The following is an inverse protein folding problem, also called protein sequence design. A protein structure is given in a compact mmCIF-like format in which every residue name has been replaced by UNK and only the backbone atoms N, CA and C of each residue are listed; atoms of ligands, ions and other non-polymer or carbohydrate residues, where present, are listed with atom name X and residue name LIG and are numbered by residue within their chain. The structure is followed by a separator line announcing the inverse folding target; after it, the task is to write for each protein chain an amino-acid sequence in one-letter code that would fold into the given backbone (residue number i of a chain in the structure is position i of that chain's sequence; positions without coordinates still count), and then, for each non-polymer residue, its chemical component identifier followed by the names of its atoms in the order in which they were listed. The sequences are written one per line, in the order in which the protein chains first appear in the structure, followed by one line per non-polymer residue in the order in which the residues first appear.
data_IF_682853780153
#
_entry.id   IF_682853780153
#
_cell.length_a   1.000
_cell.length_b   1.000
_cell.length_c   1.000
_cell.angle_alpha   90.00
_cell.angle_beta   90.00
_cell.angle_gamma   90.00
#
_symmetry.space_group_name_H-M   'P 1'
#
loop_
_entity.id
_entity.type
_entity.pdbx_description
1 polymer ?
#
# COMPACT_ATOMS: atom_id res chain seq x y z
N UNK A 1 0.94 -11.20 -24.38
CA UNK A 1 1.96 -10.97 -24.31
C UNK A 1 2.49 -10.63 -23.25
N UNK A 2 3.75 -10.87 -22.70
CA UNK A 2 4.44 -10.57 -21.51
C UNK A 2 5.32 -9.17 -21.59
N UNK A 3 5.06 -8.47 -21.15
CA UNK A 3 5.39 -6.82 -21.08
C UNK A 3 6.37 -6.52 -20.39
N UNK A 4 6.76 -7.06 -19.54
CA UNK A 4 8.19 -7.50 -18.98
C UNK A 4 9.26 -8.61 -19.09
N UNK A 5 10.03 -8.92 -19.21
CA UNK A 5 11.15 -9.69 -19.46
C UNK A 5 11.80 -10.05 -17.79
N UNK A 6 12.05 -11.13 -17.18
CA UNK A 6 12.67 -11.54 -16.08
C UNK A 6 13.53 -10.32 -15.64
N UNK A 7 14.67 -10.03 -16.39
CA UNK A 7 15.59 -9.39 -16.03
C UNK A 7 14.53 -7.30 -15.53
N UNK A 8 14.33 -7.06 -16.48
CA UNK A 8 13.50 -6.02 -16.50
C UNK A 8 12.19 -6.00 -14.89
N UNK A 9 11.68 -7.23 -14.60
CA UNK A 9 11.26 -7.56 -13.66
C UNK A 9 12.06 -7.19 -12.18
N UNK A 10 13.35 -8.07 -12.27
CA UNK A 10 14.29 -8.10 -11.54
C UNK A 10 14.44 -6.42 -11.23
N UNK A 11 14.90 -5.38 -12.31
CA UNK A 11 15.56 -4.46 -11.66
C UNK A 11 14.37 -3.57 -11.24
N UNK A 12 12.86 -3.30 -11.80
CA UNK A 12 11.51 -2.83 -10.87
C UNK A 12 11.64 -3.37 -9.73
N UNK A 13 11.72 -4.60 -9.46
CA UNK A 13 11.45 -5.10 -8.00
C UNK A 13 12.71 -4.47 -6.99
N UNK A 14 13.96 -4.89 -7.70
CA UNK A 14 15.16 -4.57 -6.68
C UNK A 14 14.69 -2.61 -6.18
N UNK A 15 14.65 -1.88 -7.21
CA UNK A 15 13.98 -0.59 -7.19
C UNK A 15 12.68 -0.38 -6.19
N UNK A 16 11.95 -1.09 -6.25
CA UNK A 16 10.58 -1.15 -5.49
C UNK A 16 10.94 -1.71 -3.89
N UNK A 17 12.02 -2.54 -4.10
CA UNK A 17 12.35 -2.76 -2.49
C UNK A 17 13.17 -1.59 -1.76
N UNK A 18 13.95 -1.42 -2.30
CA UNK A 18 14.59 0.37 -1.73
C UNK A 18 14.03 0.96 -1.22
N UNK A 19 12.94 1.57 -2.26
CA UNK A 19 11.94 2.65 -2.37
C UNK A 19 10.99 1.90 -0.94
N UNK A 20 10.92 0.58 -1.09
CA UNK A 20 9.84 0.30 0.10
C UNK A 20 10.27 0.36 1.44
N UNK A 21 12.12 -0.24 1.15
CA UNK A 21 12.57 -0.14 2.52
C UNK A 21 12.91 1.25 3.34
N UNK A 22 13.04 2.41 2.65
CA UNK A 22 12.96 4.08 2.82
C UNK A 22 11.44 4.59 3.07
N UNK A 23 10.78 4.22 2.36
CA UNK A 23 9.24 4.91 2.36
C UNK A 23 8.33 4.34 3.58
N UNK A 24 7.97 2.85 3.45
CA UNK A 24 7.32 2.00 4.27
C UNK A 24 7.59 1.19 5.26
N UNK A 25 8.10 0.44 4.95
CA UNK A 25 8.74 -0.87 6.06
C UNK A 25 9.02 -0.07 7.35
N UNK A 26 8.62 -0.62 8.60
CA UNK A 26 8.56 -0.21 10.02
C UNK A 26 7.94 0.97 9.75
N UNK A 27 7.29 1.69 8.92
CA UNK A 27 6.40 2.81 9.37
C UNK A 27 4.88 2.36 9.45
N UNK A 28 4.22 2.80 10.29
CA UNK A 28 2.42 3.11 10.26
C UNK A 28 2.03 4.12 9.53
N UNK A 29 0.81 4.15 8.68
CA UNK A 29 0.52 5.07 8.41
C UNK A 29 -0.91 5.50 8.82
N UNK A 30 -1.48 6.36 8.86
CA UNK A 30 -2.90 6.97 9.33
C UNK A 30 -3.00 7.87 7.96
N UNK A 31 -4.35 7.17 7.30
CA UNK A 31 -5.04 8.14 6.47
C UNK A 31 -6.52 9.03 7.62
N UNK A 32 -6.62 9.72 7.03
CA UNK A 32 -7.91 10.41 7.86
C UNK A 32 -8.43 10.75 6.79
N UNK A 33 -9.56 10.22 6.64
CA UNK A 33 -10.74 10.21 5.75
C UNK A 33 -11.85 10.76 5.61
N UNK A 34 -12.24 11.46 4.52
CA UNK A 34 -13.44 12.22 4.16
C UNK A 34 -14.77 11.69 3.67
N UNK A 35 -15.56 11.26 4.56
CA UNK A 35 -16.84 10.72 3.76
C UNK A 35 -17.86 11.96 2.70
N UNK A 36 -18.93 11.32 2.19
CA UNK A 36 -19.62 12.50 1.09
C UNK A 36 -20.50 13.37 2.44
N UNK A 37 -20.73 13.43 3.62
CA UNK A 37 -21.39 13.87 4.67
C UNK A 37 -20.18 14.77 5.46
N UNK A 38 -19.16 14.66 5.23
CA UNK A 38 -18.01 15.48 6.19
C UNK A 38 -17.90 14.43 6.95
N UNK A 39 -18.34 13.39 7.50
CA UNK A 39 -17.67 13.06 8.93
C UNK A 39 -16.08 12.51 8.82
N UNK A 40 -15.61 12.56 9.31
CA UNK A 40 -13.88 11.98 9.38
C UNK A 40 -13.91 10.86 9.66
N UNK A 41 -13.52 9.57 9.66
CA UNK A 41 -12.53 8.84 10.27
C UNK A 41 -10.91 8.32 9.86
N UNK A 42 -10.91 7.16 10.04
CA UNK A 42 -8.86 6.81 10.04
C UNK A 42 -9.36 5.59 9.41
N UNK A 43 -7.97 5.11 8.91
CA UNK A 43 -7.59 3.59 8.27
C UNK A 43 -6.11 3.87 8.90
N UNK A 44 -5.50 3.03 10.15
CA UNK A 44 -4.16 3.05 10.35
C UNK A 44 -3.75 1.46 9.36
N UNK A 45 -2.36 1.43 9.04
CA UNK A 45 -2.16 0.02 8.35
C UNK A 45 -0.69 0.14 8.43
N UNK A 46 -0.51 -0.83 8.55
CA UNK A 46 1.52 -1.73 8.92
C UNK A 46 1.80 -1.65 7.63
N UNK A 47 3.16 -1.93 7.46
CA UNK A 47 3.88 -2.45 6.50
C UNK A 47 5.28 -3.01 6.92
N UNK A 48 5.48 -4.79 6.52
CA UNK A 48 6.77 -5.65 7.33
C UNK A 48 7.04 -5.86 5.73
N UNK A 49 8.14 -6.24 6.19
CA UNK A 49 9.71 -7.04 4.92
C UNK A 49 8.38 -8.18 4.52
N UNK A 50 7.99 -9.25 4.97
CA UNK A 50 6.88 -10.14 4.32
C UNK A 50 5.70 -9.88 3.80
N UNK A 51 5.18 -8.83 3.55
CA UNK A 51 4.71 -8.42 2.86
C UNK A 51 4.25 -7.72 1.45
N UNK A 52 5.92 -7.67 1.02
CA UNK A 52 7.03 -7.11 -0.27
C UNK A 52 6.45 -8.00 -1.22
N UNK A 53 6.85 -9.38 -1.18
CA UNK A 53 6.50 -10.62 -2.19
C UNK A 53 5.00 -10.76 -2.78
N UNK A 54 4.32 -10.38 -1.58
CA UNK A 54 2.79 -10.07 -2.44
C UNK A 54 2.43 -9.07 -3.94
N UNK A 55 3.12 -8.24 -3.34
CA UNK A 55 3.14 -6.53 -3.96
C UNK A 55 3.68 -6.97 -5.14
N UNK A 56 5.02 -7.90 -5.48
CA UNK A 56 5.60 -8.26 -6.93
C UNK A 56 4.54 -9.01 -7.80
N UNK A 57 3.73 -10.27 -7.38
CA UNK A 57 2.82 -10.91 -7.70
C UNK A 57 3.59 -12.08 -8.57
N UNK A 58 5.40 -12.22 -7.91
CA UNK A 58 5.57 -13.29 -8.77
C UNK A 58 5.48 -14.28 -7.97
N UNK A 59 6.17 -15.76 -8.41
CA UNK A 59 6.04 -17.02 -7.50
C UNK A 59 7.92 -17.52 -7.42
N UNK A 60 7.88 -17.49 -6.23
CA UNK A 60 9.12 -18.23 -6.01
C UNK A 60 9.37 -19.75 -6.16
N UNK A 61 10.91 -19.97 -7.20
CA UNK A 61 10.51 -21.44 -7.32
C UNK A 61 11.43 -22.30 -6.29
N UNK A 62 11.86 -21.92 -4.78
CA UNK A 62 12.12 -22.27 -4.00
C UNK A 62 11.70 -21.74 -2.80
N UNK A 63 11.92 -22.68 -1.62
CA UNK A 63 11.47 -22.51 -0.44
C UNK A 63 12.04 -21.26 0.59
N UNK A 64 12.17 -20.47 -0.55
CA UNK A 64 12.84 -18.74 0.36
C UNK A 64 11.49 -18.20 0.60
N UNK A 65 12.06 -17.41 2.66
CA UNK A 65 10.32 -17.08 2.84
C UNK A 65 10.48 -15.63 2.15
N UNK A 66 8.96 -15.32 2.55
CA UNK A 66 8.38 -13.64 1.88
C UNK A 66 10.06 -13.27 2.53
N UNK A 67 10.31 -13.10 3.81
CA UNK A 67 11.17 -11.80 4.27
C UNK A 67 12.85 -11.90 3.78
N UNK A 68 12.55 -13.32 3.44
CA UNK A 68 14.27 -13.96 2.60
C UNK A 68 14.73 -12.64 1.68
N UNK A 69 13.43 -13.27 0.76
CA UNK A 69 13.08 -12.70 -0.60
C UNK A 69 13.01 -11.33 -0.68
N UNK A 70 12.39 -10.66 0.61
CA UNK A 70 12.97 -8.89 0.45
C UNK A 70 14.35 -8.51 0.74
N UNK A 71 15.15 -9.51 1.48
CA UNK A 71 16.69 -9.40 2.30
C UNK A 71 17.28 -9.09 0.83
N UNK A 72 17.48 -10.33 -0.04
CA UNK A 72 17.73 -11.07 -1.40
C UNK A 72 17.08 -9.62 -2.04
N UNK A 73 16.41 -8.91 -2.33
CA UNK A 73 16.13 -7.80 -3.53
C UNK A 73 16.86 -6.35 -2.94
N UNK A 74 16.88 -6.21 -1.33
CA UNK A 74 17.75 -5.21 -0.66
C UNK A 74 19.32 -5.72 -0.96
N UNK A 75 19.67 -6.43 -1.59
CA UNK A 75 21.06 -7.30 -1.50
C UNK A 75 21.78 -7.56 -3.03
N UNK A 76 20.56 -7.06 -3.53
CA UNK A 76 20.80 -6.90 -4.89
C UNK A 76 20.70 -8.85 -5.45
N UNK A 77 20.51 -9.87 -4.87
CA UNK A 77 20.60 -11.17 -4.76
C UNK A 77 19.69 -12.27 -5.56
N UNK A 78 19.16 -10.83 -6.74
CA UNK A 78 17.49 -11.90 -7.32
C UNK A 78 18.34 -12.56 -8.40
N UNK A 79 17.85 -13.70 -9.22
CA UNK A 79 18.05 -13.96 -10.52
C UNK A 79 16.87 -14.52 -11.11
N UNK A 80 17.12 -14.18 -12.25
CA UNK A 80 15.73 -14.79 -13.36
C UNK A 80 15.29 -16.43 -13.03
N UNK A 81 16.10 -17.33 -12.69
CA UNK A 81 16.29 -18.28 -11.96
C UNK A 81 15.35 -18.76 -10.67
N UNK A 82 14.78 -17.89 -9.66
CA UNK A 82 14.87 -17.52 -8.58
C UNK A 82 13.36 -17.61 -8.51
N UNK A 83 12.68 -17.39 -9.65
CA UNK A 83 11.05 -16.88 -9.88
C UNK A 83 10.34 -17.45 -11.30
N UNK A 84 9.09 -17.38 -10.96
CA UNK A 84 8.42 -17.39 -12.28
C UNK A 84 7.56 -16.22 -12.27
N UNK A 85 6.55 -15.87 -13.66
CA UNK A 85 5.81 -15.22 -13.63
C UNK A 85 4.58 -16.02 -13.08
N UNK A 86 3.34 -15.24 -12.47
CA UNK A 86 1.96 -15.96 -12.78
C UNK A 86 1.74 -16.22 -14.17
N UNK A 87 0.76 -17.36 -14.30
CA UNK A 87 0.22 -17.90 -15.81
C UNK A 87 -0.92 -16.90 -15.87
N UNK A 88 -1.75 -16.53 -14.96
CA UNK A 88 -2.69 -15.47 -15.56
C UNK A 88 -2.39 -14.10 -15.87
N UNK A 89 -0.81 -13.73 -15.46
CA UNK A 89 -1.05 -12.80 -16.24
C UNK A 89 -0.62 -11.33 -15.42
N UNK A 90 -1.10 -11.67 -14.31
CA UNK A 90 -1.11 -10.68 -13.03
C UNK A 90 0.14 -10.46 -12.26
N UNK A 91 1.33 -10.49 -12.61
CA UNK A 91 2.60 -10.12 -12.47
C UNK A 91 2.76 -9.11 -13.23
N UNK A 92 2.51 -8.72 -14.56
CA UNK A 92 2.58 -7.79 -15.75
C UNK A 92 1.79 -6.51 -14.84
N UNK A 93 0.84 -7.15 -14.53
CA UNK A 93 0.05 -5.86 -14.21
C UNK A 93 0.91 -5.53 -12.72
N UNK A 94 1.00 -6.32 -11.48
CA UNK A 94 1.67 -5.77 -10.39
C UNK A 94 2.63 -4.98 -10.57
N UNK A 95 3.37 -5.11 -11.42
CA UNK A 95 4.98 -4.93 -12.19
C UNK A 95 4.90 -3.25 -12.78
N UNK A 96 3.66 -3.09 -13.76
CA UNK A 96 3.30 -1.85 -13.96
C UNK A 96 2.95 -0.33 -13.15
N UNK A 97 2.44 -0.78 -12.28
CA UNK A 97 2.16 -0.14 -10.85
C UNK A 97 2.80 -0.04 -9.48
N UNK A 98 3.61 -1.23 -9.60
CA UNK A 98 4.34 -0.90 -8.11
C UNK A 98 5.30 0.34 -7.92
N UNK A 99 6.22 0.51 -8.92
CA UNK A 99 6.76 1.76 -8.67
C UNK A 99 5.62 3.37 -8.52
N UNK A 100 4.78 3.98 -8.87
CA UNK A 100 4.06 4.55 -8.06
C UNK A 100 3.54 4.45 -7.09
N UNK A 101 3.42 3.37 -6.24
CA UNK A 101 3.34 3.11 -4.98
C UNK A 101 3.69 3.00 -4.18
N UNK A 102 4.88 2.63 -4.13
CA UNK A 102 6.22 2.87 -3.14
C UNK A 102 6.83 4.68 -3.01
N UNK A 103 5.85 5.41 -2.20
CA UNK A 103 5.63 6.61 -1.67
C UNK A 103 5.71 6.72 -0.28
N UNK A 104 5.84 7.39 0.69
CA UNK A 104 5.49 7.76 1.87
C UNK A 104 3.73 7.66 1.94
N UNK A 105 3.23 8.12 1.32
CA UNK A 105 1.57 8.05 1.36
C UNK A 105 1.38 7.31 0.28
N UNK A 106 1.82 6.60 -0.51
CA UNK A 106 1.04 5.33 -1.18
C UNK A 106 0.87 6.07 -2.34
N UNK A 107 1.05 7.30 -2.59
CA UNK A 107 -0.04 7.79 -3.66
C UNK A 107 -1.55 8.06 -3.34
N UNK A 108 -2.06 7.32 -2.13
CA UNK A 108 -3.34 7.06 -2.08
C UNK A 108 -4.20 8.71 -1.69
N UNK A 109 -5.24 8.55 -2.65
CA UNK A 109 -6.19 9.62 -2.69
C UNK A 109 -7.29 9.64 -2.08
N UNK A 110 -7.85 8.17 -1.94
CA UNK A 110 -9.02 7.18 -2.05
C UNK A 110 -8.64 5.76 -0.94
N UNK A 111 -9.79 5.97 -0.20
CA UNK A 111 -9.78 4.57 0.57
C UNK A 111 -11.36 4.07 0.62
N UNK A 112 -11.24 2.71 0.51
CA UNK A 112 -12.67 2.28 0.71
C UNK A 112 -12.65 0.52 1.03
N UNK A 113 -13.69 -0.02 0.84
CA UNK A 113 -14.00 -1.66 1.14
C UNK A 113 -13.77 -2.23 -0.06
N UNK A 114 -13.39 -3.11 0.05
CA UNK A 114 -13.20 -4.07 -1.36
C UNK A 114 -14.68 -4.34 -1.68
N UNK A 115 -15.26 -4.12 -2.86
CA UNK A 115 -16.49 -4.57 -3.26
C UNK A 115 -17.28 -6.48 -3.51
N UNK A 116 -15.31 -7.20 -3.27
CA UNK A 116 -16.28 -8.30 -3.45
C UNK A 116 -16.14 -9.16 -5.08
N UNK A 117 -15.90 -7.71 -5.90
CA UNK A 117 -16.02 -8.19 -7.54
C UNK A 117 -14.88 -9.26 -8.20
N UNK A 118 -14.23 -9.76 -7.55
CA UNK A 118 -13.35 -10.84 -8.28
C UNK A 118 -13.27 -12.01 -6.74
N UNK A 119 -13.67 -12.90 -7.36
CA UNK A 119 -13.40 -14.15 -6.38
C UNK A 119 -12.32 -15.00 -6.07
N UNK A 120 -11.53 -14.45 -6.78
CA UNK A 120 -10.04 -15.00 -6.41
C UNK A 120 -9.39 -13.86 -5.54
N UNK A 121 -9.82 -12.98 -5.32
CA UNK A 121 -8.99 -11.67 -4.39
C UNK A 121 -9.17 -11.66 -3.39
N UNK A 122 -8.43 -12.07 -2.18
CA UNK A 122 -8.78 -11.52 -1.01
C UNK A 122 -8.17 -10.31 -0.39
N UNK A 123 -8.60 -9.88 -0.10
CA UNK A 123 -8.68 -8.09 0.36
C UNK A 123 -9.75 -7.55 1.18
N UNK A 124 -9.63 -6.73 2.39
CA UNK A 124 -10.74 -6.03 2.80
C UNK A 124 -10.97 -4.62 2.81
N UNK A 125 -9.56 -3.86 2.62
CA UNK A 125 -9.73 -2.37 2.89
C UNK A 125 -8.55 -2.07 1.11
N UNK A 126 -8.93 -1.19 0.68
CA UNK A 126 -8.00 -0.59 -0.65
C UNK A 126 -7.95 0.54 -0.42
N UNK A 127 -6.91 1.08 -0.34
CA UNK A 127 -6.23 2.82 -0.85
C UNK A 127 -5.32 2.54 -1.94
N UNK A 128 -5.36 4.10 -2.53
CA UNK A 128 -5.01 4.30 -3.84
C UNK A 128 -5.56 5.47 -4.49
N UNK A 129 -5.79 5.53 -5.85
CA UNK A 129 -6.41 6.39 -6.79
C UNK A 129 -7.24 5.68 -8.13
N UNK A 130 -7.41 6.59 -8.92
CA UNK A 130 -7.80 5.91 -10.49
C UNK A 130 -6.98 5.22 -10.97
N UNK A 131 -5.56 4.85 -10.97
CA UNK A 131 -4.57 4.46 -11.45
C UNK A 131 -4.11 2.92 -10.67
N UNK A 132 -3.89 3.05 -9.82
CA UNK A 132 -3.62 2.00 -8.89
C UNK A 132 -4.14 1.81 -7.54
N UNK A 133 -4.54 0.68 -6.74
CA UNK A 133 -4.71 0.90 -5.13
C UNK A 133 -3.51 -0.27 -4.85
N UNK A 134 -3.41 -0.56 -3.25
CA UNK A 134 -2.93 -1.00 -2.85
C UNK A 134 -4.41 -1.65 -1.86
N UNK A 135 -4.11 -2.98 -1.59
CA UNK A 135 -5.35 -3.86 -0.69
C UNK A 135 -4.51 -4.32 0.65
N UNK A 136 -5.82 -3.89 1.60
CA UNK A 136 -5.15 -4.42 2.79
C UNK A 136 -6.11 -5.27 3.67
N UNK A 137 -5.45 -6.13 4.36
CA UNK A 137 -5.98 -7.45 5.25
C UNK A 137 -5.79 -7.42 6.55
N UNK A 138 -6.35 -7.63 7.56
CA UNK A 138 -6.53 -7.51 8.74
C UNK A 138 -5.99 -9.05 9.58
N UNK A 139 -4.80 -8.45 10.06
CA UNK A 139 -4.20 -9.88 10.68
C UNK A 139 -4.72 -10.01 12.04
N UNK A 140 -4.73 -11.50 12.34
CA UNK A 140 -4.60 -11.50 14.12
C UNK A 140 -4.67 -10.72 14.94
N UNK A 141 -3.97 -9.77 14.85
CA UNK A 141 -3.49 -8.95 15.89
C UNK A 141 -4.23 -7.63 15.66
N UNK A 142 -5.43 -7.38 14.89
CA UNK A 142 -6.01 -6.64 14.13
C UNK A 142 -5.44 -5.44 13.37
N UNK A 143 -4.50 -5.46 13.27
CA UNK A 143 -3.79 -4.52 11.87
C UNK A 143 -4.00 -4.71 10.83
N UNK A 144 -4.05 -3.67 9.75
CA UNK A 144 -4.13 -3.98 8.57
C UNK A 144 -2.50 -3.71 8.15
N UNK A 145 -2.46 -5.03 6.87
CA UNK A 145 -1.22 -5.23 6.49
C UNK A 145 -1.40 -4.99 4.71
N UNK A 146 -0.86 -4.85 4.40
CA UNK A 146 -1.37 -4.66 2.55
C UNK A 146 -0.72 -5.97 2.04
N UNK A 147 -1.40 -6.69 1.03
CA UNK A 147 -1.63 -7.79 0.46
C UNK A 147 -1.49 -8.11 -1.15
N UNK A 148 -1.79 -6.97 -1.14
CA UNK A 148 -1.64 -7.04 -2.78
C UNK A 148 -1.44 -5.33 -3.48
N UNK A 149 -1.42 -5.65 -4.62
CA UNK A 149 -1.57 -3.94 -5.62
C UNK A 149 -2.51 -4.40 -6.83
N UNK A 150 -3.48 -3.57 -7.27
CA UNK A 150 -4.27 -3.47 -8.41
C UNK A 150 -4.03 -2.89 -9.20
N UNK A 151 -4.10 -2.85 -10.69
CA UNK A 151 -3.94 -1.82 -11.33
C UNK A 151 -5.05 -1.73 -12.40
N UNK A 152 -6.17 -0.74 -11.00
CA UNK A 152 -7.43 -0.25 -11.73
C UNK A 152 -7.55 1.39 -10.97
N UNK A 153 -8.79 1.77 -11.56
CA UNK A 153 -9.84 2.65 -11.02
C UNK A 153 -10.51 2.22 -9.26
N UNK A 154 -10.16 2.63 -7.90
CA UNK A 154 -10.57 2.38 -7.03
C UNK A 154 -12.06 2.36 -6.84
N UNK A 155 -12.43 3.18 -7.88
CA UNK A 155 -13.84 3.57 -7.28
C UNK A 155 -14.86 2.05 -7.79
N UNK A 156 -14.20 1.50 -9.40
CA UNK A 156 -14.60 -0.42 -9.43
C UNK A 156 -14.48 -1.28 -8.80
N UNK A 157 -13.67 -1.14 -7.88
CA UNK A 157 -13.22 -2.21 -6.95
C UNK A 157 -13.81 -2.12 -5.41
N UNK A 158 -14.51 -0.75 -5.21
CA UNK A 158 -14.61 -0.60 -3.64
C UNK A 158 -16.37 -0.17 -3.46
N UNK A 159 -16.70 -0.43 -2.60
CA UNK A 159 -18.13 -0.11 -2.36
C UNK A 159 -18.68 1.47 -2.21
N UNK A 160 -17.50 1.82 -1.28
CA UNK A 160 -18.03 3.56 -1.25
C UNK A 160 -16.61 3.75 -0.96
N UNK A 161 -16.34 4.63 -1.47
CA UNK A 161 -14.74 5.47 -1.63
C UNK A 161 -14.89 6.92 -0.08
N UNK A 162 -13.81 6.82 0.07
CA UNK A 162 -13.97 7.97 0.64
C UNK A 162 -12.59 8.52 0.90
N UNK A 163 -12.53 9.92 0.72
CA UNK A 163 -11.57 10.72 0.20
C UNK A 163 -10.70 10.83 1.39
N UNK A 164 -9.08 10.68 0.85
CA UNK A 164 -7.87 10.82 1.65
C UNK A 164 -7.65 12.16 2.03
N UNK A 165 -8.08 12.74 3.18
CA UNK A 165 -7.74 14.26 3.12
C UNK A 165 -6.29 14.68 3.68
N UNK A 166 -5.89 14.04 4.64
CA UNK A 166 -3.92 14.15 5.13
C UNK A 166 -3.57 12.11 5.09
N UNK A 167 -2.77 12.03 4.99
CA UNK A 167 -1.95 10.71 5.47
C UNK A 167 -0.83 11.32 6.72
N UNK A 168 -0.72 10.64 7.51
CA UNK A 168 0.39 10.69 8.46
C UNK A 168 1.27 9.62 8.31
N UNK A 169 2.61 9.83 8.53
CA UNK A 169 3.31 8.82 9.11
C UNK A 169 4.27 8.67 10.42
N UNK A 170 4.29 7.57 11.25
CA UNK A 170 5.47 7.24 12.30
C UNK A 170 5.78 6.25 12.01
N UNK A 171 6.95 6.21 12.71
CA UNK A 171 7.94 4.67 13.10
C UNK A 171 7.02 3.85 13.74
N UNK A 172 7.13 2.52 13.87
CA UNK A 172 6.00 1.70 14.54
C UNK A 172 6.41 1.62 15.77
N UNK A 173 8.16 2.12 16.15
CA UNK A 173 8.83 2.40 17.35
C UNK A 173 8.00 3.64 18.15
N UNK A 174 7.22 4.62 17.72
CA UNK A 174 7.12 5.71 18.27
C UNK A 174 5.52 6.02 18.42
N UNK A 175 5.18 6.55 19.54
CA UNK A 175 3.67 6.61 20.37
C UNK A 175 3.24 7.36 19.54
N UNK A 176 3.47 8.33 18.72
CA UNK A 176 2.91 9.62 18.11
C UNK A 176 2.74 9.46 16.77
N UNK A 177 2.12 10.33 15.85
CA UNK A 177 2.25 10.53 13.99
C UNK A 177 2.93 11.74 14.32
N UNK A 178 3.71 12.18 13.46
CA UNK A 178 4.61 13.52 13.51
C UNK A 178 4.56 13.73 12.34
N UNK A 179 5.12 12.49 11.23
CA UNK A 179 5.14 13.28 9.94
C UNK A 179 4.15 13.34 8.86
N UNK A 180 3.44 14.47 8.13
CA UNK A 180 2.63 14.69 7.83
C UNK A 180 2.73 14.16 6.04
N UNK A 181 2.79 13.60 5.50
CA UNK A 181 3.05 12.77 4.19
C UNK A 181 2.22 13.29 3.01
N UNK A 182 1.18 13.95 2.90
CA UNK A 182 0.32 14.28 2.36
C UNK A 182 -0.88 14.93 2.82
N UNK A 183 -1.66 16.15 2.20
CA UNK A 183 -2.14 16.97 2.44
C UNK A 183 -3.13 17.35 1.44
N UNK A 184 -4.82 16.99 1.15
CA UNK A 184 -5.65 17.36 0.58
C UNK A 184 -5.86 19.03 0.30
N UNK A 185 -5.68 19.49 -0.96
CA UNK A 185 -6.00 20.90 -1.11
C UNK A 185 -7.40 21.06 -1.39
N UNK A 186 -8.05 22.54 -1.00
CA UNK A 186 -9.29 22.80 -0.50
C UNK A 186 -10.38 22.15 0.62
N UNK A 187 -9.17 21.88 1.35
CA UNK A 187 -10.53 21.98 2.57
C UNK A 187 -10.38 22.58 3.01
N UNK A 188 -11.95 22.67 3.93
CA UNK A 188 -11.57 23.61 5.30
C UNK A 188 -10.95 22.80 6.25
N UNK A 189 -9.73 23.17 6.68
CA UNK A 189 -9.34 22.22 7.98
C UNK A 189 -10.01 22.99 9.67
N UNK A 190 -10.46 23.91 9.88
CA UNK A 190 -11.08 24.32 10.74
C UNK A 190 -12.32 24.32 11.16
N UNK A 191 -13.00 24.17 10.25
CA UNK A 191 -14.38 22.97 10.35
C UNK A 191 -14.19 21.72 10.27
N UNK A 192 -12.49 20.88 10.26
CA UNK A 192 -12.70 19.64 10.47
C UNK A 192 -12.63 18.92 12.29
N UNK A 193 -13.66 18.30 12.48
CA UNK A 193 -13.17 17.57 13.90
C UNK A 193 -12.46 16.03 13.93
N UNK A 194 -11.45 16.10 13.89
CA UNK A 194 -11.16 14.64 13.77
C UNK A 194 -11.02 13.78 15.20
N UNK A 195 -10.84 12.34 15.00
CA UNK A 195 -11.10 11.52 15.89
C UNK A 195 -10.01 11.72 17.25
N UNK A 196 -11.00 11.45 18.39
CA UNK A 196 -10.15 12.14 19.65
C UNK A 196 -9.07 11.54 19.85
N UNK A 197 -8.68 10.35 19.55
CA UNK A 197 -7.07 10.09 19.58
C UNK A 197 -5.86 10.44 18.66
N UNK A 198 -6.25 11.93 17.83
CA UNK A 198 -5.33 11.91 16.89
C UNK A 198 -6.14 13.57 16.85
N UNK A 199 -6.72 14.01 17.42
CA UNK A 199 -6.85 15.80 17.43
C UNK A 199 -5.81 16.18 17.73
N UNK A 200 -4.80 15.66 18.53
CA UNK A 200 -3.31 16.31 18.72
C UNK A 200 -2.56 16.95 17.06
N UNK A 201 -3.20 16.04 16.21
CA UNK A 201 -2.59 16.83 14.85
C UNK A 201 -3.13 17.76 14.29
N UNK A 202 -3.87 18.05 14.52
CA UNK A 202 -4.65 19.73 13.71
C UNK A 202 -3.55 20.53 14.71
N UNK A 203 -3.08 20.31 15.50
CA UNK A 203 -1.84 21.04 16.20
C UNK A 203 -0.70 21.19 15.16
N UNK A 204 -0.54 20.19 14.62
CA UNK A 204 0.68 20.33 13.78
C UNK A 204 1.11 20.89 12.75
N UNK A 205 0.19 22.27 12.45
CA UNK A 205 0.02 22.80 10.81
C UNK A 205 1.03 24.28 10.73
#
# INVERSE_FOLDING_TARGET
MTKYTKQQAISIIVDCAAKYEENLNGYQLLFILKDKHKHISFLEVNFYPYNFLHLTGIKLIDNTTAADFYERCLNHKLSPEDFSFASDGTTQLKLEILPQLMKKNISAKMVGDFNGCNPKLYTEKLAGGVKACLGFVKTHRAEYVPNTVLNTDIRTVSKISQQVIATYRRKRADSSYQELVYKAKKIDWDALTFPKEYDYLTKLE
#
